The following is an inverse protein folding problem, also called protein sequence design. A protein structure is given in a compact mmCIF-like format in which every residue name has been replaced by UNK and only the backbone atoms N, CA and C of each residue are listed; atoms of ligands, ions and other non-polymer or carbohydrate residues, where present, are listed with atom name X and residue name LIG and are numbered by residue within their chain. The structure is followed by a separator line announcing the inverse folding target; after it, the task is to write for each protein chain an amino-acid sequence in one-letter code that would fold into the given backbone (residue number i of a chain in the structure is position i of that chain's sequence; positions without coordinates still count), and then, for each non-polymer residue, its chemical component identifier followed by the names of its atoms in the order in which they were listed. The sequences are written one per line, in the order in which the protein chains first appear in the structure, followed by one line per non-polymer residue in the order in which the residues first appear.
data_IF_246212233523
#
_entry.id   IF_246212233523
#
_cell.length_a   1.000
_cell.length_b   1.000
_cell.length_c   1.000
_cell.angle_alpha   90.00
_cell.angle_beta   90.00
_cell.angle_gamma   90.00
#
_symmetry.space_group_name_H-M   'P 1'
#
loop_
_entity.id
_entity.type
_entity.pdbx_description
1 polymer ?
#
# COMPACT_ATOMS: atom_id res chain seq x y z
N UNK A 1 14.15 16.80 9.39
CA UNK A 1 12.49 16.60 8.58
C UNK A 1 12.11 15.30 8.12
N UNK A 2 10.65 15.46 8.94
CA UNK A 2 10.04 14.14 9.26
C UNK A 2 9.62 13.58 7.74
N UNK A 3 9.90 12.58 7.72
CA UNK A 3 9.64 11.43 6.11
C UNK A 3 7.82 12.20 5.66
N UNK A 4 8.20 12.08 4.48
CA UNK A 4 6.90 12.74 3.82
C UNK A 4 5.91 11.63 3.99
N UNK A 5 4.36 11.64 3.79
CA UNK A 5 3.32 10.95 3.94
C UNK A 5 3.52 10.17 2.74
N UNK A 6 2.74 8.97 1.90
CA UNK A 6 2.61 8.75 0.89
C UNK A 6 1.40 7.37 1.09
N UNK A 7 0.92 7.22 -0.14
CA UNK A 7 -0.17 7.09 -0.34
C UNK A 7 0.09 5.17 -1.41
N UNK A 8 0.12 3.95 -0.97
CA UNK A 8 0.61 3.06 -1.59
C UNK A 8 0.30 2.08 -1.76
N UNK A 9 -0.26 1.51 -3.44
CA UNK A 9 -1.17 0.63 -3.74
C UNK A 9 -0.56 -0.59 -4.73
N UNK A 10 -0.85 -1.76 -4.86
CA UNK A 10 -0.38 -2.47 -5.88
C UNK A 10 -0.74 -2.27 -7.00
N UNK A 11 0.20 -2.19 -8.12
CA UNK A 11 -0.16 -2.09 -9.44
C UNK A 11 -0.13 -3.13 -10.71
N UNK A 12 -0.94 -3.52 -11.11
CA UNK A 12 -1.13 -4.62 -11.19
C UNK A 12 -0.55 -4.39 -12.92
N UNK A 13 -0.64 -3.72 -13.76
CA UNK A 13 0.34 -3.58 -15.24
C UNK A 13 1.76 -3.64 -15.16
N UNK A 14 2.34 -3.13 -14.03
CA UNK A 14 4.06 -2.89 -13.36
C UNK A 14 4.41 -4.02 -12.30
N UNK A 15 3.18 -4.63 -11.91
CA UNK A 15 3.57 -5.90 -11.45
C UNK A 15 4.29 -5.17 -10.06
N UNK A 16 4.26 -4.03 -9.12
CA UNK A 16 4.98 -3.75 -8.02
C UNK A 16 4.22 -2.85 -7.55
N UNK A 17 4.65 -1.85 -6.02
CA UNK A 17 4.26 -1.88 -5.33
C UNK A 17 3.71 0.49 -6.17
N UNK A 18 2.88 1.13 -6.23
CA UNK A 18 3.33 2.39 -6.34
C UNK A 18 3.26 2.86 -5.45
N UNK A 19 3.65 4.04 -5.11
CA UNK A 19 4.60 4.86 -3.86
C UNK A 19 3.75 6.18 -4.52
N UNK A 20 2.83 6.64 -4.05
CA UNK A 20 2.54 8.23 -4.65
C UNK A 20 3.09 8.96 -3.39
N UNK A 21 3.88 10.25 -3.04
CA UNK A 21 3.47 11.31 -2.38
C UNK A 21 2.39 11.98 -1.94
N UNK A 22 2.26 12.42 -1.06
CA UNK A 22 1.26 13.00 -1.00
C UNK A 22 1.80 14.50 -0.67
N UNK A 23 2.71 15.24 -0.45
CA UNK A 23 3.54 16.98 -1.15
C UNK A 23 4.27 16.50 -1.99
N UNK A 24 3.48 17.29 -2.89
CA UNK A 24 4.31 17.66 -4.47
C UNK A 24 6.03 17.24 -4.49
N UNK A 25 6.42 17.38 -5.18
CA UNK A 25 8.10 17.20 -5.35
C UNK A 25 8.70 16.57 -4.05
N UNK A 26 8.06 15.39 -3.15
CA UNK A 26 8.85 15.17 -2.06
C UNK A 26 9.49 13.97 -2.99
N UNK A 27 10.71 14.02 -2.77
CA UNK A 27 11.68 12.57 -2.96
C UNK A 27 11.61 11.67 -1.71
N UNK A 28 11.77 10.80 -2.56
CA UNK A 28 11.85 9.45 -1.36
C UNK A 28 13.00 8.37 -1.91
N UNK A 29 14.20 8.75 -0.86
CA UNK A 29 15.38 8.42 -1.26
C UNK A 29 15.65 6.93 -1.26
N UNK A 30 15.83 6.14 -2.16
CA UNK A 30 16.04 4.75 -2.17
C UNK A 30 15.01 3.73 -3.10
N UNK A 31 13.74 4.92 -3.46
CA UNK A 31 12.86 4.29 -4.30
C UNK A 31 13.22 5.14 -6.00
N UNK A 32 13.03 4.21 -6.69
CA UNK A 32 13.17 4.86 -8.44
C UNK A 32 11.61 5.47 -9.03
N UNK A 33 11.83 6.64 -9.33
CA UNK A 33 10.76 7.64 -9.55
C UNK A 33 10.37 6.63 -10.83
N UNK A 34 9.02 6.53 -10.96
CA UNK A 34 8.00 6.37 -12.20
C UNK A 34 8.29 7.98 -13.26
N UNK A 35 8.73 7.48 -14.54
CA UNK A 35 9.28 8.43 -15.51
C UNK A 35 7.91 9.76 -15.74
N UNK A 36 6.72 9.56 -15.29
CA UNK A 36 5.77 11.39 -14.94
C UNK A 36 6.17 11.27 -13.97
N UNK A 37 6.94 11.17 -12.96
CA UNK A 37 7.29 12.24 -11.93
C UNK A 37 6.26 11.65 -10.91
N UNK A 38 4.83 11.23 -10.86
CA UNK A 38 4.34 11.25 -9.46
C UNK A 38 3.80 10.16 -8.81
N UNK A 39 4.67 8.86 -8.87
CA UNK A 39 4.61 7.93 -7.87
C UNK A 39 6.08 7.08 -8.34
N UNK A 40 6.48 6.34 -7.46
CA UNK A 40 7.66 6.18 -7.33
C UNK A 40 7.22 3.94 -7.41
N UNK A 41 8.38 3.49 -7.99
CA UNK A 41 7.85 1.82 -7.96
C UNK A 41 9.27 1.09 -7.08
N UNK A 42 8.00 0.08 -6.62
CA UNK A 42 9.27 -0.65 -5.58
C UNK A 42 8.39 -1.92 -5.21
N UNK A 43 9.28 -3.09 -5.24
CA UNK A 43 8.57 -4.31 -4.70
C UNK A 43 8.88 -4.81 -3.47
N UNK A 44 9.16 -3.82 -2.68
CA UNK A 44 9.74 -4.09 -1.03
C UNK A 44 11.46 -4.75 -1.60
N UNK A 45 12.07 -4.75 -0.31
CA UNK A 45 11.54 -4.59 1.25
C UNK A 45 11.41 -3.12 1.57
N UNK A 46 9.99 -2.51 1.72
CA UNK A 46 10.17 -1.46 2.80
C UNK A 46 8.83 -1.34 3.97
N UNK A 47 9.05 -0.79 4.61
CA UNK A 47 8.08 -0.39 5.72
C UNK A 47 7.21 0.33 5.66
N UNK A 48 6.25 0.85 6.26
CA UNK A 48 5.00 2.15 6.49
C UNK A 48 5.09 2.25 7.79
N UNK A 49 5.11 3.08 8.15
CA UNK A 49 5.01 3.40 10.04
C UNK A 49 3.53 4.10 10.22
N UNK A 50 2.52 3.94 11.18
CA UNK A 50 1.44 4.69 11.61
C UNK A 50 0.23 4.57 10.42
N UNK A 51 0.40 3.21 9.92
CA UNK A 51 -0.38 2.99 8.31
C UNK A 51 -1.86 3.00 8.68
N UNK A 52 -2.68 3.20 7.98
CA UNK A 52 -4.52 3.73 7.71
C UNK A 52 -4.89 2.93 6.16
N UNK A 53 -5.59 1.96 6.01
CA UNK A 53 -5.94 1.59 5.25
C UNK A 53 -7.39 1.74 4.60
N UNK A 54 -7.35 2.34 3.53
CA UNK A 54 -8.01 3.23 2.63
C UNK A 54 -8.72 2.36 1.71
N UNK A 55 -10.11 2.30 1.78
CA UNK A 55 -10.93 1.36 0.74
C UNK A 55 -11.98 2.82 0.18
N UNK A 56 -12.19 2.98 -1.59
CA UNK A 56 -12.99 4.35 -1.69
C UNK A 56 -14.42 3.27 -2.27
N UNK A 57 -15.43 3.58 -2.17
CA UNK A 57 -16.27 2.68 -2.43
C UNK A 57 -16.56 2.91 -3.34
N UNK A 58 -17.18 4.43 -3.72
CA UNK A 58 -17.14 4.79 -5.44
C UNK A 58 -16.41 3.97 -6.32
N UNK A 59 -15.07 4.60 -5.98
CA UNK A 59 -14.19 3.42 -6.74
C UNK A 59 -14.60 1.86 -7.07
N UNK A 60 -14.51 1.36 -5.94
CA UNK A 60 -15.09 -0.08 -5.97
C UNK A 60 -16.07 -0.70 -6.57
N UNK A 61 -17.04 0.64 -6.57
CA UNK A 61 -18.23 0.32 -7.02
C UNK A 61 -18.06 0.06 -8.35
N UNK A 62 -17.26 1.08 -9.19
CA UNK A 62 -17.25 1.38 -10.58
C UNK A 62 -16.69 0.15 -11.24
N UNK A 63 -15.36 -0.26 -10.59
CA UNK A 63 -14.27 -1.58 -10.72
C UNK A 63 -14.94 -2.70 -11.12
N UNK A 64 -16.10 -2.65 -10.15
CA UNK A 64 -16.84 -4.21 -9.80
C UNK A 64 -17.94 -4.22 -11.33
N UNK A 65 -18.73 -2.55 -11.42
CA UNK A 65 -19.86 -2.34 -12.56
C UNK A 65 -18.87 -2.35 -14.13
N UNK A 66 -18.05 -1.70 -14.48
CA UNK A 66 -16.81 -1.49 -15.50
C UNK A 66 -15.74 -2.35 -15.59
N UNK A 67 -15.33 -2.95 -15.04
CA UNK A 67 -14.35 -3.91 -14.79
C UNK A 67 -13.16 -3.11 -14.94
N UNK A 68 -13.03 -2.15 -14.56
CA UNK A 68 -12.10 -1.12 -14.68
C UNK A 68 -10.91 -1.29 -14.11
N UNK A 69 -9.27 -1.19 -13.97
CA UNK A 69 -8.46 -1.05 -13.54
C UNK A 69 -8.49 0.40 -13.04
N UNK A 70 -9.03 0.87 -12.07
CA UNK A 70 -8.68 2.10 -11.22
C UNK A 70 -8.17 1.80 -9.69
N UNK A 71 -7.81 2.66 -9.04
CA UNK A 71 -7.16 2.88 -7.71
C UNK A 71 -8.27 3.13 -7.13
N UNK A 72 -8.75 1.90 -5.84
CA UNK A 72 -9.62 2.01 -5.11
C UNK A 72 -9.13 1.50 -3.65
N UNK A 73 -7.95 1.00 -3.46
CA UNK A 73 -7.59 0.66 -2.28
C UNK A 73 -6.46 1.00 -2.16
N UNK A 74 -5.67 1.84 -0.79
CA UNK A 74 -4.62 2.53 -0.92
C UNK A 74 -3.98 2.21 0.67
N UNK A 75 -2.67 1.83 0.97
CA UNK A 75 -2.54 2.03 2.72
C UNK A 75 -1.49 3.14 2.61
N UNK A 76 -1.63 4.25 3.64
CA UNK A 76 -1.46 5.17 3.77
C UNK A 76 -0.55 5.43 4.81
N UNK A 77 0.63 5.67 4.86
CA UNK A 77 1.67 5.60 6.20
C UNK A 77 2.93 6.63 5.51
N UNK A 78 3.80 7.08 6.69
CA UNK A 78 5.03 7.60 6.31
C UNK A 78 5.86 6.38 6.05
N UNK A 79 6.92 6.55 5.05
CA UNK A 79 8.05 5.66 5.05
C UNK A 79 8.92 5.17 5.82
N UNK A 80 9.04 4.15 6.42
CA UNK A 80 10.50 4.71 7.33
C UNK A 80 11.59 3.60 6.93
N UNK A 81 12.72 4.53 7.73
CA UNK A 81 14.06 4.02 7.40
C UNK A 81 14.33 2.36 7.43
N UNK A 82 13.64 1.60 8.33
CA UNK A 82 14.00 0.55 8.11
C UNK A 82 13.33 -0.20 7.17
N UNK A 83 14.18 -1.36 6.52
CA UNK A 83 14.30 -2.39 5.39
C UNK A 83 14.26 -3.89 6.21
N UNK A 84 13.49 -4.79 6.51
CA UNK A 84 13.21 -5.78 6.71
C UNK A 84 13.11 -6.59 5.25
N UNK A 85 13.62 -7.49 4.94
CA UNK A 85 13.65 -8.98 3.84
C UNK A 85 12.68 -9.92 4.05
N UNK A 86 12.49 -9.86 5.34
CA UNK A 86 11.27 -10.51 5.86
C UNK A 86 10.16 -10.51 6.72
N UNK A 87 9.30 -11.35 6.53
CA UNK A 87 7.96 -11.32 7.22
C UNK A 87 7.97 -11.07 8.39
N UNK A 88 7.75 -10.38 9.54
CA UNK A 88 7.69 -10.10 11.00
C UNK A 88 7.66 -11.27 11.67
N UNK A 89 7.95 -11.94 12.76
CA UNK A 89 7.10 -13.22 13.24
C UNK A 89 6.23 -12.87 13.75
N UNK A 90 5.30 -12.03 14.29
CA UNK A 90 4.26 -11.98 14.46
C UNK A 90 2.84 -10.75 13.41
N UNK A 91 4.26 -11.04 12.55
CA UNK A 91 3.03 -10.50 11.64
C UNK A 91 2.02 -11.21 10.32
N UNK A 92 0.70 -10.17 10.92
CA UNK A 92 -0.50 -10.49 10.43
C UNK A 92 -0.45 -10.23 8.88
N UNK A 93 -0.87 -11.08 8.20
CA UNK A 93 -0.85 -10.79 6.66
C UNK A 93 -1.87 -9.97 6.00
N UNK A 94 -2.08 -9.10 5.20
CA UNK A 94 -3.19 -8.42 4.98
C UNK A 94 -4.01 -9.22 3.66
N UNK A 95 -5.39 -9.14 3.74
CA UNK A 95 -5.92 -9.09 2.64
C UNK A 95 -6.92 -8.13 1.75
N UNK A 96 -7.01 -8.31 0.72
CA UNK A 96 -7.56 -7.75 -0.52
C UNK A 96 -8.07 -8.04 -1.52
N UNK A 97 -9.50 -8.18 -1.38
CA UNK A 97 -10.03 -8.26 -3.29
C UNK A 97 -11.71 -7.78 -3.43
N UNK A 98 -11.55 -6.65 -4.40
CA UNK A 98 -12.85 -5.59 -4.08
C UNK A 98 -14.16 -6.58 -4.06
N UNK A 99 -13.77 -8.08 -5.58
CA UNK A 99 -14.92 -8.43 -5.07
C UNK A 99 -15.53 -9.39 -4.50
N UNK A 100 -14.87 -9.47 -2.98
CA UNK A 100 -15.30 -10.46 -1.65
C UNK A 100 -15.25 -9.30 -0.74
N UNK A 101 -14.52 -8.36 -0.61
CA UNK A 101 -13.94 -7.43 0.82
C UNK A 101 -14.57 -6.52 0.03
N UNK A 102 -15.35 -5.02 1.38
CA UNK A 102 -15.54 -3.96 0.94
C UNK A 102 -14.76 -3.01 1.65
N UNK A 103 -13.33 -3.78 2.55
CA UNK A 103 -12.16 -3.60 3.70
C UNK A 103 -11.37 -4.78 2.93
N UNK A 104 -10.19 -3.78 4.01
CA UNK A 104 -8.78 -4.57 4.04
C UNK A 104 -8.87 -5.61 5.21
N UNK A 105 -8.74 -6.66 5.14
CA UNK A 105 -9.18 -8.30 6.16
C UNK A 105 -7.62 -8.76 6.37
N UNK A 106 -7.70 -9.68 7.47
CA UNK A 106 -6.92 -10.02 7.93
C UNK A 106 -7.44 -11.78 7.37
N UNK A 107 -6.03 -13.05 7.37
CA UNK A 107 -6.76 -14.58 6.94
C UNK A 107 -8.23 -14.65 7.48
N UNK A 108 -8.50 -14.48 8.90
CA UNK A 108 -9.52 -14.59 9.13
C UNK A 108 -11.14 -13.55 9.03
N UNK A 109 -11.10 -13.04 7.73
CA UNK A 109 -11.76 -11.83 7.57
C UNK A 109 -12.42 -10.62 8.25
N UNK A 110 -11.51 -10.27 9.20
CA UNK A 110 -11.64 -9.52 10.16
C UNK A 110 -10.89 -7.98 9.49
N UNK A 111 -11.81 -6.63 9.72
CA UNK A 111 -11.08 -5.71 9.24
C UNK A 111 -10.14 -5.06 9.80
N UNK A 112 -9.28 -4.53 8.68
CA UNK A 112 -7.91 -4.01 9.32
C UNK A 112 -8.13 -2.47 8.72
N UNK A 113 -7.87 -1.30 9.89
CA UNK A 113 -8.15 0.29 9.60
C UNK A 113 -7.03 0.78 9.64
N UNK A 114 -6.27 0.26 10.66
CA UNK A 114 -5.13 0.88 11.43
C UNK A 114 -3.87 -0.30 11.61
N UNK A 115 -2.69 0.22 11.09
CA UNK A 115 -1.13 -0.18 11.91
C UNK A 115 -0.05 0.29 12.64
N UNK A 116 0.66 -0.03 13.46
CA UNK A 116 1.45 0.72 13.68
C UNK A 116 2.69 0.52 12.26
N UNK A 117 2.66 -0.61 12.23
CA UNK A 117 3.73 -1.23 10.95
C UNK A 117 2.95 -1.91 9.54
N UNK A 118 3.27 -1.66 9.02
CA UNK A 118 2.91 -2.57 7.30
C UNK A 118 3.87 -2.61 6.63
N UNK A 119 4.50 -3.48 6.57
CA UNK A 119 5.74 -4.40 6.04
C UNK A 119 5.22 -4.82 4.30
N UNK A 120 6.24 -4.35 3.48
CA UNK A 120 5.74 -4.72 2.04
C UNK A 120 6.87 -5.34 1.59
N UNK A 121 6.48 -6.43 1.34
CA UNK A 121 7.57 -7.84 0.40
C UNK A 121 6.99 -8.74 -0.22
N UNK A 122 7.51 -8.32 -1.69
CA UNK A 122 7.59 -8.83 -2.98
C UNK A 122 6.36 -8.08 -3.46
N UNK A 123 5.10 -9.19 -3.24
CA UNK A 123 3.73 -8.37 -3.59
C UNK A 123 2.63 -8.60 -2.65
N UNK A 124 3.27 -8.32 -1.48
CA UNK A 124 2.49 -9.26 -0.31
C UNK A 124 2.72 -8.22 0.82
N UNK A 125 1.94 -8.04 2.06
CA UNK A 125 1.62 -6.86 3.20
C UNK A 125 1.51 -7.32 4.50
N UNK A 126 2.18 -7.43 5.20
CA UNK A 126 2.18 -7.78 6.40
C UNK A 126 1.96 -6.63 7.71
N UNK A 127 0.92 -6.59 8.92
CA UNK A 127 0.81 -5.58 9.70
C UNK A 127 1.43 -5.73 11.19
N UNK A 128 1.82 -5.14 12.01
CA UNK A 128 1.98 -5.26 13.57
C UNK A 128 1.43 -4.09 14.39
#
# INVERSE_FOLDING_TARGET
MSPPKVDVYWNTHKRCFSIRPRKPYAELSGFERSPRGRVFYNRGPFVLENSTFHVSQKVRERVMQNKREEVHATIRGTVSAITVTEPPLLGMRVRYNPYENAQFVTPSGRPILKANLAYFIGKEVFVV
#
